data_IF_591194963656
#
_entry.id   IF_591194963656
#
_cell.length_a   1.000
_cell.length_b   1.000
_cell.length_c   1.000
_cell.angle_alpha   90.00
_cell.angle_beta   90.00
_cell.angle_gamma   90.00
#
_symmetry.space_group_name_H-M   'P 1'
#
loop_
_entity.id
_entity.type
_entity.pdbx_description
1 polymer ?
#
# COMPACT_ATOMS: atom_id res chain seq x y z
N UNK A 1 -45.20 4.54 9.30
CA UNK A 1 -44.37 5.76 9.48
C UNK A 1 -42.50 4.46 10.36
N UNK A 2 -41.20 4.93 9.65
CA UNK A 2 -40.47 3.76 10.38
C UNK A 2 -40.61 4.65 11.90
N UNK A 3 -40.24 3.74 12.74
CA UNK A 3 -39.79 3.92 13.45
C UNK A 3 -38.79 4.37 13.81
N UNK A 4 -38.07 5.37 14.79
CA UNK A 4 -37.16 6.34 14.85
C UNK A 4 -35.80 5.34 15.43
N UNK A 5 -35.85 4.35 15.95
CA UNK A 5 -34.52 3.69 16.20
C UNK A 5 -33.72 2.98 14.88
N UNK A 6 -35.07 2.83 13.84
CA UNK A 6 -34.27 2.06 12.15
C UNK A 6 -33.78 3.45 11.55
N UNK A 7 -34.55 4.52 11.49
CA UNK A 7 -33.99 5.69 11.22
C UNK A 7 -32.59 6.31 11.65
N UNK A 8 -32.67 5.84 12.83
CA UNK A 8 -30.97 6.14 13.44
C UNK A 8 -29.94 4.60 13.30
N UNK A 9 -30.46 3.73 13.04
CA UNK A 9 -29.55 2.17 12.77
C UNK A 9 -29.20 2.61 11.33
N UNK A 10 -30.03 3.23 9.96
CA UNK A 10 -29.86 3.79 8.57
C UNK A 10 -28.67 4.49 8.48
N UNK A 11 -29.09 5.79 9.28
CA UNK A 11 -28.04 7.00 9.36
C UNK A 11 -26.95 6.41 9.73
N UNK A 12 -26.20 5.98 10.94
CA UNK A 12 -25.43 5.24 11.07
C UNK A 12 -24.56 4.07 10.44
N UNK A 13 -25.37 3.47 9.39
CA UNK A 13 -24.90 2.69 8.27
C UNK A 13 -24.05 3.61 7.38
N UNK A 14 -24.94 4.69 6.86
CA UNK A 14 -24.45 5.56 5.77
C UNK A 14 -23.56 6.51 6.04
N UNK A 15 -23.30 7.17 7.50
CA UNK A 15 -22.32 7.57 8.03
C UNK A 15 -20.80 6.81 7.97
N UNK A 16 -20.86 5.24 8.43
CA UNK A 16 -19.63 4.41 8.30
C UNK A 16 -19.53 3.97 6.66
N UNK A 17 -20.50 3.98 6.03
CA UNK A 17 -20.15 4.09 4.48
C UNK A 17 -19.29 5.18 3.85
N UNK A 18 -19.55 6.11 4.02
CA UNK A 18 -19.14 7.50 3.90
C UNK A 18 -17.62 7.56 4.27
N UNK A 19 -17.81 7.38 5.45
CA UNK A 19 -16.49 7.24 6.32
C UNK A 19 -15.16 6.59 5.52
N UNK A 20 -15.40 4.73 5.00
CA UNK A 20 -14.91 4.38 4.41
C UNK A 20 -14.85 4.42 3.31
N UNK A 21 -15.46 5.18 2.52
CA UNK A 21 -15.12 5.84 1.13
C UNK A 21 -13.87 6.66 1.50
N UNK A 22 -13.73 7.91 2.18
CA UNK A 22 -13.32 8.87 2.65
C UNK A 22 -11.93 8.25 3.05
N UNK A 23 -11.86 7.63 3.65
CA UNK A 23 -10.60 6.42 4.48
C UNK A 23 -9.82 6.20 3.00
N UNK A 24 -10.98 5.58 1.93
CA UNK A 24 -10.05 5.11 1.36
C UNK A 24 -9.27 5.71 0.26
N UNK A 25 -10.20 7.19 -0.16
CA UNK A 25 -9.00 8.18 -1.02
C UNK A 25 -8.09 8.32 -0.50
N UNK A 26 -8.36 9.25 1.12
CA UNK A 26 -6.87 9.79 1.98
C UNK A 26 -5.72 8.79 2.06
N UNK A 27 -6.51 7.40 2.55
CA UNK A 27 -5.34 6.61 2.43
C UNK A 27 -4.44 5.99 1.04
N UNK A 28 -5.17 5.94 -0.01
CA UNK A 28 -4.68 5.92 -0.72
C UNK A 28 -3.49 6.82 -1.25
N UNK A 29 -4.08 8.27 -1.58
CA UNK A 29 -3.00 9.06 -1.36
C UNK A 29 -1.96 9.47 -1.17
N UNK A 30 -2.26 9.22 0.26
CA UNK A 30 -1.04 9.27 1.34
C UNK A 30 -0.14 8.40 1.16
N UNK A 31 -0.37 6.70 0.62
CA UNK A 31 0.22 5.88 0.79
C UNK A 31 1.12 6.11 -0.59
N UNK A 32 0.37 6.66 -1.74
CA UNK A 32 1.30 7.20 -2.78
C UNK A 32 2.02 8.41 -2.55
N UNK A 33 1.80 8.82 -2.21
CA UNK A 33 2.69 10.12 -1.71
C UNK A 33 4.15 9.89 -1.27
N UNK A 34 4.01 8.72 -0.19
CA UNK A 34 5.13 8.18 0.57
C UNK A 34 5.42 7.08 0.04
N UNK A 35 5.13 6.65 -0.97
CA UNK A 35 6.09 5.71 -1.94
C UNK A 35 6.95 6.88 -3.12
N UNK A 36 6.23 7.61 -3.33
CA UNK A 36 7.39 8.69 -4.62
C UNK A 36 8.15 9.84 -3.90
N UNK A 37 7.90 10.05 -2.80
CA UNK A 37 8.70 10.33 -1.53
C UNK A 37 9.93 9.77 -1.31
N UNK A 38 9.83 8.32 -1.29
CA UNK A 38 11.14 7.58 -0.60
C UNK A 38 11.63 6.94 -1.84
N UNK A 39 10.81 7.09 -3.39
CA UNK A 39 11.49 6.85 -4.88
C UNK A 39 12.41 7.71 -5.20
N UNK A 40 12.09 9.15 -4.72
CA UNK A 40 12.52 10.34 -5.03
C UNK A 40 13.88 10.66 -4.34
N UNK A 41 13.89 10.36 -2.84
CA UNK A 41 14.73 10.52 -1.83
C UNK A 41 16.03 9.45 -2.35
N UNK A 42 15.62 8.14 -2.51
CA UNK A 42 16.29 6.83 -2.85
C UNK A 42 17.02 7.32 -4.32
N UNK A 43 16.46 8.00 -5.18
CA UNK A 43 17.13 8.26 -6.58
C UNK A 43 17.81 9.40 -6.30
N UNK A 44 18.00 10.56 -5.36
CA UNK A 44 18.47 11.78 -5.45
C UNK A 44 19.74 11.50 -4.37
N UNK A 45 19.42 10.34 -3.86
CA UNK A 45 20.67 10.07 -2.73
C UNK A 45 21.62 8.74 -4.19
N UNK A 46 21.36 8.41 -5.05
CA UNK A 46 21.86 7.58 -5.69
C UNK A 46 22.53 8.65 -6.80
N UNK A 47 21.83 9.28 -6.77
CA UNK A 47 22.54 10.42 -8.10
C UNK A 47 23.48 10.96 -7.32
N UNK A 48 23.59 11.72 -5.98
CA UNK A 48 24.17 12.42 -5.30
C UNK A 48 25.55 11.61 -5.07
N UNK A 49 25.59 10.37 -5.02
CA UNK A 49 27.16 9.18 -4.46
C UNK A 49 27.31 9.21 -6.60
N UNK A 50 26.52 9.10 -7.96
CA UNK A 50 27.49 8.93 -8.79
C UNK A 50 28.14 10.25 -9.26
N UNK A 51 29.04 10.97 -8.33
CA UNK A 51 30.09 11.84 -8.60
C UNK A 51 31.06 11.86 -9.02
N UNK A 52 31.84 10.36 -8.52
CA UNK A 52 33.33 10.10 -8.72
C UNK A 52 32.99 8.94 -9.86
N UNK A 53 33.98 8.85 -10.69
CA UNK A 53 34.24 8.01 -11.79
C UNK A 53 33.87 6.45 -11.27
N UNK A 54 33.28 5.49 -11.52
CA UNK A 54 33.11 4.04 -10.96
C UNK A 54 34.57 3.08 -11.95
N UNK A 55 35.24 4.21 -11.00
CA UNK A 55 36.57 3.01 -11.45
C UNK A 55 37.16 1.57 -11.13
N UNK A 56 35.83 1.47 -9.82
CA UNK A 56 36.19 0.35 -9.34
C UNK A 56 34.78 -0.86 -9.75
N UNK A 57 34.94 -2.17 -10.17
CA UNK A 57 33.80 -2.94 -10.55
C UNK A 57 33.16 -3.13 -9.42
N UNK A 58 33.92 -3.46 -8.28
CA UNK A 58 32.83 -3.75 -6.76
C UNK A 58 31.94 -2.50 -6.53
N UNK A 59 32.13 -1.38 -6.89
CA UNK A 59 31.31 0.04 -6.85
C UNK A 59 30.04 -0.44 -7.56
N UNK A 60 30.48 -0.61 -9.31
CA UNK A 60 29.60 -0.94 -10.20
C UNK A 60 28.44 -1.48 -9.68
N UNK A 61 28.84 -2.97 -9.29
CA UNK A 61 28.09 -4.17 -8.54
C UNK A 61 26.96 -3.43 -7.50
N UNK A 62 27.37 -2.99 -6.62
CA UNK A 62 26.56 -2.46 -5.45
C UNK A 62 25.85 -1.33 -5.96
N UNK A 63 26.20 -0.31 -6.97
CA UNK A 63 25.42 0.54 -7.61
C UNK A 63 24.20 -0.23 -8.27
N UNK A 64 24.45 -1.30 -9.08
CA UNK A 64 23.48 -2.26 -9.70
C UNK A 64 22.73 -2.75 -9.29
N UNK A 65 23.36 -3.26 -8.00
CA UNK A 65 22.45 -4.10 -6.73
C UNK A 65 21.13 -2.98 -6.13
N UNK A 66 21.72 -1.66 -5.87
CA UNK A 66 20.97 -0.89 -5.16
C UNK A 66 19.42 -1.06 -6.25
N UNK A 67 19.82 0.31 -7.52
CA UNK A 67 19.07 -0.16 -8.24
C UNK A 67 18.05 -1.13 -8.96
N UNK A 68 18.42 -2.31 -8.97
CA UNK A 68 17.52 -4.10 -9.01
C UNK A 68 16.79 -3.50 -7.49
N UNK A 69 16.94 -3.48 -6.26
CA UNK A 69 16.48 -3.68 -4.72
C UNK A 69 15.10 -2.68 -4.80
N UNK A 70 15.74 -1.46 -5.26
CA UNK A 70 14.77 -0.11 -5.16
C UNK A 70 13.38 -0.75 -6.46
N UNK A 71 14.01 -0.65 -7.52
CA UNK A 71 13.20 -1.77 -8.54
C UNK A 71 11.99 -2.22 -8.09
N UNK A 72 12.47 -3.51 -7.51
CA UNK A 72 11.83 -4.89 -6.65
C UNK A 72 10.81 -3.97 -5.88
N UNK A 73 11.32 -3.61 -4.93
CA UNK A 73 10.52 -2.58 -3.49
C UNK A 73 9.65 -2.13 -4.50
N UNK A 74 9.89 -0.97 -5.57
CA UNK A 74 8.40 -0.34 -5.66
C UNK A 74 7.14 -1.12 -6.49
N UNK A 75 7.71 -2.20 -7.15
CA UNK A 75 6.78 -3.40 -7.92
C UNK A 75 5.78 -3.58 -7.14
N UNK A 76 7.00 -4.12 -5.91
CA UNK A 76 6.09 -5.65 -4.76
C UNK A 76 5.00 -4.31 -4.11
N UNK A 77 5.78 -3.64 -3.25
CA UNK A 77 4.88 -2.11 -2.79
C UNK A 77 3.80 -1.51 -3.35
N UNK A 78 3.92 -1.56 -4.68
CA UNK A 78 2.57 -1.29 -5.87
C UNK A 78 1.68 -1.98 -5.42
N UNK A 79 2.35 -3.27 -5.67
CA UNK A 79 1.30 -4.47 -6.13
C UNK A 79 0.37 -4.60 -4.51
N UNK A 80 1.22 -4.36 -3.73
CA UNK A 80 0.58 -4.58 -2.14
C UNK A 80 -0.17 -3.84 -2.04
N UNK A 81 -0.43 -2.33 -2.32
CA UNK A 81 -1.35 -1.42 -2.40
C UNK A 81 -2.59 -1.60 -3.06
N UNK A 82 -1.62 -1.49 -3.99
CA UNK A 82 -3.46 -2.42 -5.47
C UNK A 82 -4.02 -3.13 -4.39
N UNK A 83 -3.97 -3.65 -3.89
CA UNK A 83 -4.23 -4.97 -2.81
C UNK A 83 -5.56 -4.60 -1.88
N UNK A 84 -4.63 -4.22 -1.32
CA UNK A 84 -4.99 -3.25 0.08
C UNK A 84 -6.52 -2.63 -0.69
N UNK A 85 -6.09 -1.69 -1.40
CA UNK A 85 -7.46 -0.53 -2.03
C UNK A 85 -8.42 -1.72 -2.72
N UNK A 86 -7.86 -3.00 -3.35
CA UNK A 86 -8.86 -3.67 -3.50
C UNK A 86 -10.02 -4.74 -2.62
N UNK A 87 -8.89 -5.05 -1.67
CA UNK A 87 -9.93 -5.17 -0.23
C UNK A 87 -11.12 -4.50 0.12
N UNK A 88 -10.18 -2.74 0.03
CA UNK A 88 -11.22 -2.07 0.91
C UNK A 88 -12.38 -1.51 -0.14
N UNK A 89 -12.40 -1.76 -1.00
CA UNK A 89 -13.20 -1.57 -2.32
C UNK A 89 -14.67 -2.68 -2.16
N UNK A 90 -14.00 -3.75 -1.84
CA UNK A 90 -14.61 -5.11 -1.52
C UNK A 90 -15.47 -5.12 -0.89
N UNK A 91 -14.73 -4.39 0.61
CA UNK A 91 -15.36 -4.39 2.21
C UNK A 91 -16.56 -3.19 1.82
N UNK A 92 -16.47 -2.16 0.63
CA UNK A 92 -17.11 -0.99 0.79
C UNK A 92 -18.72 -1.79 -0.25
N UNK A 93 -18.47 -2.46 -1.15
CA UNK A 93 -19.18 -2.75 -1.75
C UNK A 93 -20.35 -4.00 -1.08
N UNK A 94 -19.33 -4.68 -0.39
CA UNK A 94 -20.24 -5.39 0.53
C UNK A 94 -21.19 -4.69 1.95
N UNK A 95 -20.66 -3.47 2.34
CA UNK A 95 -21.61 -2.83 3.31
C UNK A 95 -22.87 -1.77 2.75
N UNK A 96 -22.09 -1.70 1.13
CA UNK A 96 -23.38 -1.23 0.62
C UNK A 96 -24.12 -2.25 0.09
N UNK A 97 -23.86 -3.28 -0.09
CA UNK A 97 -25.03 -4.45 -0.50
C UNK A 97 -25.60 -4.51 0.62
N UNK A 98 -25.25 -4.59 1.48
CA UNK A 98 -25.77 -5.17 3.38
C UNK A 98 -26.86 -4.31 3.56
N UNK A 99 -26.61 -2.86 3.17
CA UNK A 99 -27.20 -1.74 3.57
C UNK A 99 -28.23 -1.70 2.52
N UNK A 100 -28.05 -1.78 1.42
CA UNK A 100 -29.45 -1.38 -0.01
C UNK A 100 -30.33 -3.13 0.77
N UNK A 101 -30.04 -4.37 1.32
CA UNK A 101 -30.52 -5.72 1.32
C UNK A 101 -31.69 -5.03 2.89
N UNK A 102 -31.20 -4.33 3.37
CA UNK A 102 -31.71 -4.11 4.88
C UNK A 102 -32.32 -2.64 4.36
N UNK A 103 -32.75 -1.68 3.75
CA UNK A 103 -33.17 -0.86 3.45
C UNK A 103 -34.86 -1.32 2.52
N UNK A 104 -34.16 -2.39 1.85
CA UNK A 104 -34.82 -3.43 0.38
C UNK A 104 -36.42 -4.47 2.08
N UNK A 105 -36.07 -4.10 3.53
CA UNK A 105 -36.57 -5.06 3.93
C UNK A 105 -36.52 -6.48 4.70
N UNK A 106 -35.65 -6.52 4.00
CA UNK A 106 -34.51 -8.37 4.41
C UNK A 106 -33.59 -7.99 5.51
N UNK A 107 -33.95 -8.73 6.33
CA UNK A 107 -32.97 -8.19 7.41
C UNK A 107 -32.95 -9.48 8.31
N UNK A 108 -32.65 -10.71 7.40
CA UNK A 108 -32.55 -11.96 8.13
C UNK A 108 -31.27 -12.33 6.86
N UNK A 109 -31.04 -12.32 5.85
CA UNK A 109 -29.64 -12.84 5.23
C UNK A 109 -28.37 -11.95 5.83
N UNK A 110 -28.24 -13.03 6.38
CA UNK A 110 -26.35 -12.65 6.71
C UNK A 110 -25.50 -13.39 5.82
N UNK A 111 -24.99 -12.01 5.19
CA UNK A 111 -24.17 -12.04 4.42
C UNK A 111 -22.75 -12.18 4.69
N UNK A 112 -22.09 -13.56 4.71
CA UNK A 112 -20.78 -14.16 5.10
C UNK A 112 -19.73 -13.22 4.72
N UNK A 113 -18.85 -12.40 5.60
CA UNK A 113 -17.77 -11.25 5.18
C UNK A 113 -16.51 -12.14 5.13
N UNK A 114 -16.45 -13.03 4.38
CA UNK A 114 -15.49 -13.65 3.93
C UNK A 114 -14.78 -13.38 2.43
N UNK A 115 -14.46 -12.03 3.06
CA UNK A 115 -13.06 -11.24 1.74
C UNK A 115 -12.24 -12.07 1.45
N UNK A 116 -12.04 -13.04 0.73
CA UNK A 116 -10.90 -14.32 0.58
C UNK A 116 -9.04 -13.57 0.02
N UNK A 117 -8.63 -12.87 0.61
CA UNK A 117 -7.38 -12.64 0.22
C UNK A 117 -6.31 -13.33 -0.14
N UNK A 118 -5.81 -13.43 -1.29
CA UNK A 118 -4.75 -14.23 -1.89
C UNK A 118 -3.51 -14.41 -1.16
N UNK A 119 -3.10 -15.55 -0.63
CA UNK A 119 -1.81 -15.65 0.26
C UNK A 119 -0.77 -14.99 -0.95
N UNK A 120 -0.50 -14.83 -2.40
CA UNK A 120 0.53 -14.02 -3.05
C UNK A 120 0.43 -12.55 -2.57
N UNK A 121 -0.32 -11.94 -1.94
CA UNK A 121 -0.18 -10.61 -1.30
C UNK A 121 0.31 -10.45 -0.62
N UNK A 122 0.73 -11.65 0.86
CA UNK A 122 1.01 -11.33 2.03
C UNK A 122 2.77 -11.74 1.48
N UNK A 123 3.16 -12.29 0.52
CA UNK A 123 4.08 -12.68 0.15
C UNK A 123 4.86 -11.38 -0.83
N UNK A 124 4.29 -10.43 -1.20
CA UNK A 124 4.48 -9.16 -1.68
C UNK A 124 4.33 -8.15 -0.47
N UNK A 125 3.86 -8.25 0.55
CA UNK A 125 4.31 -7.49 1.95
C UNK A 125 5.69 -7.96 2.37
N UNK A 126 5.95 -8.78 2.64
CA UNK A 126 7.41 -9.27 3.16
C UNK A 126 8.44 -9.38 1.90
N UNK A 127 7.99 -9.50 0.82
CA UNK A 127 9.69 -8.70 -0.03
C UNK A 127 9.51 -7.70 -0.40
N UNK A 128 8.46 -6.40 -0.09
CA UNK A 128 8.60 -5.56 -0.27
C UNK A 128 9.38 -4.54 0.99
N UNK A 129 9.24 -5.81 2.22
CA UNK A 129 9.35 -4.85 3.56
C UNK A 129 11.25 -5.46 3.63
N UNK A 130 11.54 -6.16 3.21
CA UNK A 130 13.14 -6.97 3.10
C UNK A 130 13.85 -6.56 2.13
N UNK A 131 13.10 -6.15 0.98
CA UNK A 131 13.91 -5.29 0.18
C UNK A 131 14.26 -3.88 0.25
N UNK A 132 13.25 -3.16 0.98
CA UNK A 132 13.63 -1.92 1.35
C UNK A 132 14.28 -1.78 2.81
N UNK A 133 14.24 -2.75 3.87
CA UNK A 133 15.53 -2.49 4.90
C UNK A 133 16.88 -2.81 3.79
N UNK A 134 16.98 -3.89 3.04
CA UNK A 134 18.41 -4.47 2.60
C UNK A 134 18.69 -3.11 1.57
N UNK A 135 17.57 -1.97 0.94
CA UNK A 135 18.10 -0.62 -0.02
C UNK A 135 18.95 -0.20 1.03
N UNK A 136 18.13 0.46 2.05
CA UNK A 136 18.91 0.86 3.41
C UNK A 136 20.28 1.02 4.02
N UNK A 137 20.44 -0.54 4.11
CA UNK A 137 21.65 -0.98 4.02
C UNK A 137 22.90 -1.07 3.28
N UNK A 138 22.76 -0.91 2.04
CA UNK A 138 23.52 -1.14 0.44
C UNK A 138 23.39 0.51 0.42
N UNK A 139 22.58 0.86 1.18
CA UNK A 139 23.14 2.44 0.54
C UNK A 139 24.10 3.10 1.41
N UNK A 140 23.91 2.51 2.63
CA UNK A 140 24.75 2.86 4.00
C UNK A 140 26.35 2.27 3.73
N UNK A 141 26.82 1.04 2.84
CA UNK A 141 27.48 0.38 2.89
C UNK A 141 28.26 1.23 1.60
N UNK A 142 27.45 1.63 0.26
CA UNK A 142 27.75 2.31 -0.95
C UNK A 142 28.52 3.22 -0.47
N UNK A 143 27.81 4.06 0.42
CA UNK A 143 28.08 5.64 0.92
C UNK A 143 29.69 5.39 1.58
N UNK A 144 29.73 4.62 2.26
CA UNK A 144 31.40 4.04 2.67
C UNK A 144 32.12 4.35 1.94
N UNK A 145 32.49 3.23 0.93
CA UNK A 145 32.92 3.04 -0.21
C UNK A 145 33.36 3.97 -1.25
N UNK A 146 32.49 4.77 -1.20
CA UNK A 146 32.91 6.38 -1.64
C UNK A 146 33.72 7.50 -1.43
N UNK A 147 33.53 7.52 -0.22
CA UNK A 147 34.40 8.05 0.98
C UNK A 147 35.79 7.63 1.36
N UNK A 148 35.89 6.49 1.44
CA UNK A 148 37.23 5.89 0.86
C UNK A 148 38.01 6.68 -0.15
#
# INVERSE_FOLDING_TARGET
>A
MLDKDTVDYLQKNIDKVESLERDKSESFTIWVRHILTILVGLLTILVAFNKNKIDDCLTFYFFSSILISIAISVITGVTFLFHQISNLKQTIDFQRKALNKRLSGDFKSILSDNVKTKNIYKICEYVFYTFSLLTIILLVIYGMLINQ
#
